data_IF_111653125840
#
_entry.id   IF_111653125840
#
_cell.length_a   1.000
_cell.length_b   1.000
_cell.length_c   1.000
_cell.angle_alpha   90.00
_cell.angle_beta   90.00
_cell.angle_gamma   90.00
#
_symmetry.space_group_name_H-M   'P 1'
#
loop_
_entity.id
_entity.type
_entity.pdbx_description
1 polymer ?
#
# COMPACT_ATOMS: atom_id res chain seq x y z
N UNK A 1 1.64 18.80 4.11
CA UNK A 1 0.86 18.43 5.60
C UNK A 1 2.53 19.04 6.52
N UNK A 2 2.10 19.65 7.22
CA UNK A 2 3.80 20.18 8.24
C UNK A 2 3.62 19.23 9.59
N UNK A 3 4.88 18.28 9.46
CA UNK A 3 4.88 17.33 10.90
C UNK A 3 4.18 18.09 12.15
N UNK A 4 4.03 16.95 12.97
CA UNK A 4 3.83 17.88 14.07
C UNK A 4 4.22 16.76 15.33
N UNK A 5 5.01 17.20 16.56
CA UNK A 5 5.43 16.28 17.35
C UNK A 5 4.03 16.02 18.54
N UNK A 6 4.00 14.57 18.85
CA UNK A 6 3.04 14.62 19.66
C UNK A 6 3.30 15.43 21.47
N UNK A 7 4.10 15.91 21.16
CA UNK A 7 4.75 16.35 22.61
C UNK A 7 3.55 17.84 22.47
N UNK A 8 3.95 18.61 21.06
CA UNK A 8 3.16 19.44 20.55
C UNK A 8 1.53 19.31 21.22
N UNK A 9 1.48 18.64 20.39
CA UNK A 9 -0.35 17.97 20.30
C UNK A 9 -1.29 17.78 21.90
N UNK A 10 -0.07 17.11 22.32
CA UNK A 10 -0.53 16.88 24.26
C UNK A 10 -0.25 18.29 25.00
N UNK A 11 0.38 19.27 24.30
CA UNK A 11 0.34 20.60 25.01
C UNK A 11 -0.17 21.93 24.53
N UNK A 12 -0.73 21.69 23.27
CA UNK A 12 -1.47 22.63 22.96
C UNK A 12 -3.14 22.91 23.13
N UNK A 13 -3.32 23.64 22.94
CA UNK A 13 -5.03 24.20 23.06
C UNK A 13 -5.89 23.04 21.85
N UNK A 14 -7.04 22.66 22.39
CA UNK A 14 -7.96 22.07 22.37
C UNK A 14 -8.56 22.40 20.46
N UNK A 15 -8.24 23.72 20.53
CA UNK A 15 -8.65 24.17 19.04
C UNK A 15 -7.34 23.84 18.11
N UNK A 16 -5.99 24.13 18.77
CA UNK A 16 -5.46 23.70 17.62
C UNK A 16 -4.66 22.02 17.62
N UNK A 17 -5.20 21.60 18.40
CA UNK A 17 -5.22 19.81 18.69
C UNK A 17 -5.90 19.44 17.17
N UNK A 18 -7.50 19.84 16.97
CA UNK A 18 -8.29 19.57 15.91
C UNK A 18 -7.78 20.41 14.70
N UNK A 19 -7.27 21.70 14.42
CA UNK A 19 -6.66 22.02 13.34
C UNK A 19 -5.66 21.36 12.83
N UNK A 20 -4.76 20.46 13.80
CA UNK A 20 -3.63 19.71 13.68
C UNK A 20 -4.51 18.61 12.62
N UNK A 21 -4.86 17.47 13.22
CA UNK A 21 -5.40 16.60 12.68
C UNK A 21 -6.77 16.58 12.10
N UNK A 22 -7.15 17.61 11.52
CA UNK A 22 -8.44 17.51 10.87
C UNK A 22 -8.47 17.00 9.51
N UNK A 23 -7.63 16.72 8.96
CA UNK A 23 -6.94 16.10 7.33
C UNK A 23 -7.08 14.49 7.88
N UNK A 24 -7.07 14.03 9.01
CA UNK A 24 -6.62 12.65 9.24
C UNK A 24 -7.96 11.67 8.91
N UNK A 25 -9.47 12.36 9.20
CA UNK A 25 -10.35 11.66 8.92
C UNK A 25 -11.35 12.97 8.23
N UNK A 26 -11.50 12.00 6.67
CA UNK A 26 -12.35 13.00 5.71
C UNK A 26 -13.26 14.10 6.47
N UNK A 27 -13.19 15.55 6.42
CA UNK A 27 -14.35 16.05 6.95
C UNK A 27 -14.61 16.03 7.72
N UNK A 28 -14.22 15.63 9.00
CA UNK A 28 -14.65 14.53 10.25
C UNK A 28 -13.77 14.87 11.92
N UNK A 29 -13.88 16.47 11.84
CA UNK A 29 -13.08 17.20 12.68
C UNK A 29 -13.10 16.76 14.46
N UNK A 30 -14.51 16.27 14.61
CA UNK A 30 -15.27 15.82 15.83
C UNK A 30 -14.74 14.54 16.25
N UNK A 31 -14.49 13.50 15.39
CA UNK A 31 -13.16 12.90 15.88
C UNK A 31 -12.29 13.32 17.06
N UNK A 32 -10.94 14.04 16.28
CA UNK A 32 -9.97 14.96 17.23
C UNK A 32 -10.50 15.70 18.62
N UNK A 33 -11.87 16.51 17.96
CA UNK A 33 -12.36 17.25 19.15
C UNK A 33 -13.04 16.05 20.47
N UNK A 34 -13.59 15.53 19.96
CA UNK A 34 -13.41 14.08 21.10
C UNK A 34 -12.35 13.25 21.77
N UNK A 35 -11.89 12.92 20.77
CA UNK A 35 -10.12 12.62 20.91
C UNK A 35 -9.29 13.06 22.11
N UNK A 36 -9.35 14.62 21.60
CA UNK A 36 -8.19 15.81 22.63
C UNK A 36 -8.74 15.73 24.45
N UNK A 37 -10.11 14.75 24.54
CA UNK A 37 -10.34 14.86 26.11
C UNK A 37 -9.82 13.23 26.80
N UNK A 38 -8.76 12.59 26.06
CA UNK A 38 -8.04 11.72 26.61
C UNK A 38 -6.87 12.16 26.36
N UNK A 39 -6.05 13.19 26.20
CA UNK A 39 -4.77 13.93 26.40
C UNK A 39 -4.19 13.72 27.84
N UNK A 40 -2.86 13.30 28.23
CA UNK A 40 -1.84 13.45 27.46
C UNK A 40 -2.16 11.90 26.99
N UNK A 41 -1.35 12.28 25.37
CA UNK A 41 -1.21 10.65 25.24
C UNK A 41 0.52 10.27 25.60
N UNK A 42 0.75 8.93 25.47
CA UNK A 42 2.28 8.54 25.91
C UNK A 42 2.73 7.86 24.49
N UNK A 43 2.24 8.00 22.94
CA UNK A 43 2.32 7.53 21.58
C UNK A 43 1.76 8.01 20.90
N UNK A 44 1.87 7.68 19.57
CA UNK A 44 1.12 7.76 18.50
C UNK A 44 0.32 6.63 17.95
N UNK A 45 0.71 5.56 18.92
CA UNK A 45 -0.35 4.37 18.96
C UNK A 45 -1.77 4.93 19.72
N UNK A 46 -1.04 5.24 21.02
CA UNK A 46 -2.79 5.81 22.07
C UNK A 46 -3.03 6.71 21.43
N UNK A 47 -2.79 7.24 20.48
CA UNK A 47 -3.33 8.88 20.12
C UNK A 47 -4.31 8.26 18.93
N UNK A 48 -3.69 7.38 17.71
CA UNK A 48 -4.54 6.76 17.06
C UNK A 48 -5.82 5.85 17.02
N UNK A 49 -5.48 4.94 18.34
CA UNK A 49 -6.26 4.17 19.21
C UNK A 49 -7.50 5.03 20.16
N UNK A 50 -7.34 6.33 20.87
CA UNK A 50 -7.94 7.30 20.84
C UNK A 50 -9.20 7.72 19.54
N UNK A 51 -8.51 7.92 18.32
CA UNK A 51 -9.05 8.17 17.77
C UNK A 51 -9.96 7.50 16.57
N UNK A 52 -9.67 6.02 16.90
CA UNK A 52 -10.16 5.01 16.42
C UNK A 52 -11.47 4.34 16.58
N UNK A 53 -11.41 4.51 18.54
CA UNK A 53 -12.24 4.44 19.15
C UNK A 53 -13.34 5.28 19.77
N UNK A 54 -13.16 6.47 19.15
CA UNK A 54 -14.50 7.48 18.92
C UNK A 54 -15.31 7.29 17.90
N UNK A 55 -14.73 7.06 16.80
CA UNK A 55 -15.23 6.53 15.39
C UNK A 55 -16.13 5.15 15.46
N UNK A 56 -15.94 4.25 16.40
CA UNK A 56 -16.12 2.12 16.46
C UNK A 56 -16.90 3.09 17.55
N UNK A 57 -17.35 3.67 18.30
CA UNK A 57 -18.18 3.97 19.52
C UNK A 57 -19.44 4.54 19.03
N UNK A 58 -18.79 5.80 17.76
CA UNK A 58 -20.18 6.60 17.64
C UNK A 58 -21.39 6.13 17.22
N UNK A 59 -22.40 6.79 16.65
CA UNK A 59 -23.52 6.52 16.50
C UNK A 59 -23.27 6.04 14.67
N UNK A 60 -24.43 5.03 14.95
CA UNK A 60 -24.70 4.59 13.16
C UNK A 60 -24.80 5.60 12.06
N UNK A 61 -25.59 7.11 12.80
CA UNK A 61 -25.62 7.92 11.92
C UNK A 61 -24.40 8.97 11.39
N UNK A 62 -23.78 8.92 12.33
CA UNK A 62 -21.89 9.57 12.45
C UNK A 62 -20.95 8.60 11.74
N UNK A 63 -21.07 7.90 11.75
CA UNK A 63 -20.30 6.26 11.10
C UNK A 63 -21.18 6.19 9.64
N UNK A 64 -22.17 6.65 9.21
CA UNK A 64 -22.93 6.76 7.65
C UNK A 64 -22.05 8.07 7.29
N UNK A 65 -22.55 9.20 8.27
CA UNK A 65 -21.96 10.40 7.55
C UNK A 65 -20.90 10.71 7.47
N UNK A 66 -19.52 10.42 7.72
CA UNK A 66 -18.27 9.40 7.91
C UNK A 66 -17.96 9.06 6.65
N UNK A 67 -18.55 7.66 6.26
CA UNK A 67 -18.12 6.96 4.96
C UNK A 67 -18.76 8.10 4.27
N UNK A 68 -19.99 8.61 4.27
CA UNK A 68 -20.45 9.67 2.75
C UNK A 68 -19.39 10.86 2.17
N UNK A 69 -18.93 11.50 3.44
CA UNK A 69 -18.05 12.10 3.50
C UNK A 69 -17.02 12.06 2.40
N UNK A 70 -16.66 10.45 2.43
CA UNK A 70 -15.49 9.68 1.57
C UNK A 70 -15.41 10.31 0.02
N UNK A 71 -14.87 10.49 -0.80
CA UNK A 71 -14.74 11.03 -2.09
C UNK A 71 -14.98 9.83 -3.22
N UNK A 72 -15.21 9.31 -4.14
CA UNK A 72 -15.47 8.31 -5.13
C UNK A 72 -14.12 7.92 -5.47
N UNK A 73 -13.64 6.70 -5.64
CA UNK A 73 -12.63 6.42 -6.16
C UNK A 73 -12.59 6.48 -7.80
N UNK A 74 -11.21 7.06 -8.30
CA UNK A 74 -11.09 7.19 -9.63
C UNK A 74 -12.24 8.47 -10.46
N UNK A 75 -12.55 9.20 -9.73
CA UNK A 75 -13.82 9.95 -10.12
C UNK A 75 -13.47 10.93 -10.76
N UNK A 76 -13.86 11.03 -12.33
CA UNK A 76 -13.09 12.05 -13.11
C UNK A 76 -13.68 13.47 -13.11
N UNK A 77 -14.59 13.26 -12.30
CA UNK A 77 -15.87 15.03 -11.97
C UNK A 77 -15.27 15.38 -10.86
N UNK A 78 -14.56 14.81 -9.96
CA UNK A 78 -13.90 15.33 -8.81
C UNK A 78 -12.28 15.73 -8.57
N UNK A 79 -11.85 15.13 -10.02
CA UNK A 79 -10.26 15.78 -9.69
C UNK A 79 -10.18 17.60 -10.20
N UNK A 80 -11.16 17.94 -10.34
CA UNK A 80 -11.07 19.81 -10.40
C UNK A 80 -10.95 20.47 -8.78
N UNK A 81 -11.70 20.55 -8.07
CA UNK A 81 -11.20 21.26 -7.12
C UNK A 81 -12.55 20.52 -5.76
N UNK A 82 -12.62 19.09 -5.43
CA UNK A 82 -13.14 18.81 -4.34
C UNK A 82 -12.71 17.82 -3.28
N UNK A 83 -11.37 17.20 -3.98
CA UNK A 83 -10.91 16.46 -3.57
C UNK A 83 -9.51 17.41 -2.39
N UNK A 84 -9.28 16.97 -1.31
CA UNK A 84 -8.21 17.24 -0.20
C UNK A 84 -7.22 16.76 -0.93
N UNK A 85 -5.94 17.41 -0.84
CA UNK A 85 -4.70 16.98 -0.98
C UNK A 85 -4.38 15.82 -1.01
N UNK A 86 -4.89 15.52 0.22
CA UNK A 86 -4.37 13.61 0.91
C UNK A 86 -5.53 12.72 0.20
N UNK A 87 -6.32 12.84 -0.56
CA UNK A 87 -7.10 12.39 -1.13
C UNK A 87 -6.73 11.70 -2.67
N UNK A 88 -6.36 13.31 -3.02
CA UNK A 88 -5.36 13.52 -4.48
C UNK A 88 -3.91 12.35 -4.67
N UNK A 89 -3.08 12.71 -3.66
CA UNK A 89 -2.25 11.90 -3.33
C UNK A 89 -2.29 10.47 -3.08
N UNK A 90 -3.52 10.38 -2.54
CA UNK A 90 -3.28 8.41 -2.36
C UNK A 90 -4.24 8.19 -3.38
N UNK A 91 -4.61 8.55 -4.07
CA UNK A 91 -5.60 8.00 -5.32
C UNK A 91 -4.48 8.16 -6.51
N UNK A 92 -3.64 9.16 -6.37
CA UNK A 92 -2.08 8.50 -7.50
C UNK A 92 -1.41 7.91 -7.47
N UNK A 93 -0.97 7.97 -6.33
CA UNK A 93 0.00 6.80 -5.54
C UNK A 93 -0.57 5.20 -6.40
N UNK A 94 -1.47 5.17 -6.57
CA UNK A 94 -1.95 3.48 -7.35
C UNK A 94 -2.04 4.17 -8.65
N UNK A 95 -2.00 4.99 -9.43
CA UNK A 95 -2.27 4.91 -10.81
C UNK A 95 -3.13 5.22 -11.09
N UNK A 96 -4.49 5.68 -10.41
CA UNK A 96 -5.73 6.02 -10.22
C UNK A 96 -6.37 7.57 -10.96
N UNK A 97 -5.22 8.17 -11.38
CA UNK A 97 -5.30 9.34 -12.34
C UNK A 97 -4.85 8.98 -13.59
N UNK A 98 -4.39 7.85 -14.18
CA UNK A 98 -3.84 7.36 -15.45
C UNK A 98 -4.49 6.14 -15.67
N UNK A 99 -5.66 5.76 -15.54
CA UNK A 99 -6.52 4.66 -15.96
C UNK A 99 -6.71 4.84 -17.51
N UNK A 100 -6.31 3.32 -17.94
CA UNK A 100 -6.93 3.09 -19.58
C UNK A 100 -8.51 2.98 -19.55
N UNK A 101 -9.15 2.95 -20.82
CA UNK A 101 -10.22 3.08 -20.96
C UNK A 101 -10.99 1.98 -20.33
N UNK A 102 -10.57 0.88 -20.63
CA UNK A 102 -10.85 -0.57 -19.55
C UNK A 102 -10.95 -0.21 -18.06
N UNK A 103 -9.40 0.04 -17.66
CA UNK A 103 -9.59 0.13 -16.33
C UNK A 103 -10.75 1.13 -15.98
N UNK A 104 -10.94 2.57 -16.64
CA UNK A 104 -11.78 3.33 -15.82
C UNK A 104 -13.36 2.88 -16.51
N UNK A 105 -13.50 2.19 -17.02
CA UNK A 105 -14.90 1.27 -17.32
C UNK A 105 -15.27 0.30 -16.25
N UNK A 106 -14.32 -0.20 -15.22
CA UNK A 106 -14.21 -1.19 -14.72
C UNK A 106 -14.41 -0.38 -13.27
N UNK A 107 -13.72 0.65 -12.76
CA UNK A 107 -14.07 1.19 -11.71
C UNK A 107 -15.28 1.95 -11.51
N UNK A 108 -15.52 2.47 -12.78
CA UNK A 108 -17.27 3.25 -12.77
C UNK A 108 -18.33 2.24 -12.55
N UNK A 109 -18.27 0.96 -12.97
CA UNK A 109 -19.35 -0.12 -12.83
C UNK A 109 -19.03 -0.42 -11.25
N UNK A 110 -17.94 -0.23 -10.16
CA UNK A 110 -17.78 -0.27 -8.99
C UNK A 110 -18.52 0.51 -8.39
N UNK A 111 -18.27 1.76 -8.90
CA UNK A 111 -18.94 2.84 -8.04
C UNK A 111 -20.51 3.05 -8.28
N UNK A 112 -20.69 2.44 -9.43
CA UNK A 112 -22.54 2.62 -9.54
C UNK A 112 -23.04 1.19 -9.09
N UNK A 113 -22.31 0.55 -9.09
CA UNK A 113 -23.38 -1.11 -8.29
C UNK A 113 -22.83 -0.87 -6.82
N UNK A 114 -22.00 -0.25 -6.25
CA UNK A 114 -21.67 -0.07 -4.89
C UNK A 114 -22.76 1.11 -4.07
N UNK A 115 -23.00 2.46 -5.22
CA UNK A 115 -23.73 3.32 -4.69
C UNK A 115 -25.41 2.76 -4.50
N UNK A 116 -25.57 1.96 -5.86
CA UNK A 116 -26.91 1.49 -6.22
C UNK A 116 -27.03 0.39 -4.86
N UNK A 117 -26.02 -0.60 -4.47
CA UNK A 117 -26.72 -1.52 -3.45
C UNK A 117 -26.42 -1.12 -1.77
N UNK A 118 -25.80 0.37 -1.24
CA UNK A 118 -25.59 0.64 -0.26
C UNK A 118 -25.85 2.37 -0.13
N UNK A 119 -25.49 2.81 -1.00
CA UNK A 119 -26.40 4.16 -0.85
C UNK A 119 -25.42 5.27 -0.30
N UNK A 120 -23.65 4.90 0.00
CA UNK A 120 -22.74 5.50 -0.06
C UNK A 120 -21.65 4.72 -0.86
N UNK A 121 -20.43 5.49 -1.12
CA UNK A 121 -18.91 5.30 -1.82
C UNK A 121 -18.16 4.14 -1.27
N UNK A 122 -18.02 3.49 -2.50
CA UNK A 122 -16.56 2.31 -2.10
C UNK A 122 -15.58 2.92 -1.51
N UNK A 123 -15.68 2.38 -0.36
CA UNK A 123 -14.00 3.06 -0.10
C UNK A 123 -12.94 1.71 0.61
N UNK A 124 -11.96 2.46 0.19
CA UNK A 124 -10.85 0.93 0.44
C UNK A 124 -9.55 2.04 0.32
N UNK A 125 -8.43 1.69 1.20
CA UNK A 125 -7.19 2.25 1.24
C UNK A 125 -6.28 1.84 0.43
N UNK A 126 -6.20 2.61 -0.48
CA UNK A 126 -6.15 2.49 -2.00
C UNK A 126 -4.59 2.38 -1.67
N UNK A 127 -3.09 3.18 -1.03
CA UNK A 127 -2.22 2.85 -0.33
C UNK A 127 -1.89 1.22 -0.51
N UNK A 128 -2.75 0.18 0.24
CA UNK A 128 -2.20 -0.89 0.10
C UNK A 128 -2.89 -1.79 -0.87
N UNK A 129 -3.60 -1.60 -2.19
CA UNK A 129 -3.85 -1.94 -2.63
C UNK A 129 -3.33 -1.86 -4.39
N UNK A 130 -2.79 -2.86 -4.95
CA UNK A 130 -3.33 -2.63 -6.52
C UNK A 130 -4.36 -2.33 -7.52
N UNK A 131 -4.30 -1.47 -8.73
CA UNK A 131 -5.81 -1.77 -9.11
C UNK A 131 -6.21 -3.03 -8.98
N UNK A 132 -5.48 -3.75 -9.40
CA UNK A 132 -6.25 -5.38 -9.95
C UNK A 132 -6.90 -5.73 -8.52
N UNK A 133 -6.03 -5.55 -7.21
CA UNK A 133 -6.85 -5.86 -6.25
C UNK A 133 -7.95 -4.92 -5.65
N UNK A 134 -7.82 -3.83 -5.84
CA UNK A 134 -9.47 -2.96 -5.80
C UNK A 134 -10.09 -3.71 -6.01
N UNK A 135 -10.28 -4.19 -7.43
CA UNK A 135 -11.15 -4.83 -8.43
C UNK A 135 -11.82 -6.14 -7.55
N UNK A 136 -10.81 -6.58 -7.34
CA UNK A 136 -10.87 -7.61 -6.65
C UNK A 136 -11.66 -7.70 -5.12
N UNK A 137 -11.29 -7.01 -4.71
CA UNK A 137 -11.90 -6.61 -3.11
C UNK A 137 -13.31 -5.97 -2.88
N UNK A 138 -13.50 -5.42 -4.69
CA UNK A 138 -15.06 -4.91 -4.71
C UNK A 138 -15.44 -6.18 -4.81
N UNK A 139 -15.67 -6.87 -5.69
CA UNK A 139 -16.37 -8.21 -5.57
C UNK A 139 -16.45 -9.32 -4.78
N UNK A 140 -15.25 -8.94 -3.76
CA UNK A 140 -15.72 -10.01 -2.46
C UNK A 140 -17.10 -8.97 -1.63
N UNK A 141 -16.79 -7.61 -1.47
CA UNK A 141 -17.68 -7.11 -0.94
C UNK A 141 -19.09 -6.57 -1.33
N UNK A 142 -19.24 -6.36 -2.43
CA UNK A 142 -19.96 -6.00 -3.15
C UNK A 142 -21.43 -7.18 -3.03
N UNK A 143 -21.24 -8.74 -2.81
CA UNK A 143 -22.07 -9.81 -2.20
C UNK A 143 -22.75 -9.14 -0.01
N UNK A 144 -21.90 -8.42 0.13
CA UNK A 144 -22.35 -8.18 1.83
C UNK A 144 -23.32 -7.49 1.92
N UNK A 145 -24.08 -7.82 3.06
CA UNK A 145 -25.03 -6.73 3.69
C UNK A 145 -24.42 -5.41 3.82
N UNK A 146 -25.53 -5.06 4.41
CA UNK A 146 -25.52 -3.07 4.65
C UNK A 146 -24.67 -3.06 5.79
N UNK A 147 -24.90 -3.66 7.07
CA UNK A 147 -24.25 -3.47 8.47
C UNK A 147 -22.75 -4.14 8.36
N UNK A 148 -22.82 -4.96 7.65
CA UNK A 148 -21.44 -5.17 7.31
C UNK A 148 -20.25 -4.55 6.70
N UNK A 149 -21.15 -4.23 5.69
CA UNK A 149 -20.01 -3.47 4.66
C UNK A 149 -20.37 -1.87 5.43
N UNK A 150 -21.02 -1.50 6.14
CA UNK A 150 -20.90 -0.19 7.08
C UNK A 150 -19.36 -0.15 7.98
N UNK A 151 -19.26 -1.49 8.28
CA UNK A 151 -18.21 -2.06 9.15
C UNK A 151 -17.07 -2.05 8.58
N UNK A 152 -16.86 -2.57 6.82
CA UNK A 152 -15.88 -3.09 6.49
C UNK A 152 -15.12 -1.43 6.11
N UNK A 153 -16.43 -0.36 5.57
CA UNK A 153 -15.87 1.00 5.28
C UNK A 153 -15.02 1.43 6.16
N UNK A 154 -15.50 1.26 7.68
CA UNK A 154 -14.93 1.90 8.22
C UNK A 154 -13.67 1.81 8.91
N UNK A 155 -13.49 0.73 8.69
CA UNK A 155 -12.14 -0.26 8.82
C UNK A 155 -11.14 0.20 7.70
N UNK A 156 -11.99 0.26 6.40
CA UNK A 156 -11.51 0.93 5.28
C UNK A 156 -10.69 2.62 5.96
N UNK A 157 -11.38 3.47 6.23
CA UNK A 157 -11.40 4.54 6.72
C UNK A 157 -10.22 4.73 8.01
N UNK A 158 -10.15 3.68 8.80
CA UNK A 158 -9.07 3.61 10.02
C UNK A 158 -7.94 3.36 9.25
N UNK A 159 -7.87 2.40 8.22
CA UNK A 159 -6.20 1.99 7.46
C UNK A 159 -5.87 3.44 6.91
N UNK A 160 -6.62 4.20 6.39
CA UNK A 160 -6.81 5.40 5.17
C UNK A 160 -5.95 6.93 6.68
N UNK A 161 -6.35 6.55 7.91
CA UNK A 161 -6.44 7.44 8.80
C UNK A 161 -4.80 6.82 9.67
N UNK A 162 -4.88 5.66 9.95
CA UNK A 162 -3.50 5.66 10.34
C UNK A 162 -2.28 5.80 9.61
N UNK A 163 -2.96 5.46 8.03
CA UNK A 163 -1.12 6.14 7.45
C UNK A 163 -0.78 7.70 7.88
N UNK A 164 -2.45 8.12 7.37
CA UNK A 164 -2.31 9.96 7.76
C UNK A 164 -1.34 10.14 8.94
N UNK A 165 -2.09 10.06 9.89
CA UNK A 165 -1.33 9.90 11.06
C UNK A 165 0.07 9.50 11.53
N UNK A 166 0.90 8.24 10.57
CA UNK A 166 2.12 8.19 10.50
C UNK A 166 3.36 9.18 9.98
N UNK A 167 2.08 9.82 8.88
CA UNK A 167 2.86 10.78 8.14
C UNK A 167 2.45 12.24 8.98
N UNK A 168 1.76 12.65 9.48
CA UNK A 168 1.77 14.06 10.05
C UNK A 168 2.00 13.98 11.52
N UNK A 169 1.94 12.96 12.37
CA UNK A 169 2.35 12.66 13.71
C UNK A 169 3.60 11.97 14.20
N UNK A 170 4.90 12.41 14.52
CA UNK A 170 5.80 12.07 15.56
C UNK A 170 6.19 11.72 16.80
N UNK A 171 6.61 10.69 17.38
CA UNK A 171 6.32 10.84 18.58
C UNK A 171 7.09 9.41 18.71
N UNK A 172 7.34 8.81 20.25
CA UNK A 172 7.96 7.66 20.88
C UNK A 172 7.83 6.68 20.00
N UNK A 173 6.52 6.05 19.47
CA UNK A 173 5.94 4.65 18.81
C UNK A 173 5.74 5.42 17.35
N UNK A 174 5.70 4.49 16.64
CA UNK A 174 5.03 4.46 15.23
C UNK A 174 3.54 3.30 14.88
N UNK A 175 3.36 4.39 14.04
CA UNK A 175 2.01 2.68 13.66
C UNK A 175 2.94 1.83 12.57
N UNK A 176 2.21 0.44 13.05
CA UNK A 176 2.71 -0.82 11.94
C UNK A 176 1.91 -0.51 10.17
N UNK A 177 2.35 0.51 9.79
CA UNK A 177 1.80 1.17 8.42
C UNK A 177 2.61 0.81 7.16
N UNK A 178 3.71 0.28 7.50
CA UNK A 178 4.60 -0.08 6.69
C UNK A 178 5.26 -1.25 6.17
N UNK A 179 5.49 -1.91 5.04
CA UNK A 179 5.91 -3.14 4.39
C UNK A 179 7.16 -2.93 3.84
N UNK A 180 7.56 -3.99 3.32
CA UNK A 180 8.88 -4.31 3.21
C UNK A 180 8.93 -5.50 1.88
N UNK A 181 9.69 -5.38 0.52
CA UNK A 181 10.04 -6.09 -0.01
C UNK A 181 11.38 -6.37 -0.27
N UNK A 182 11.60 -7.14 -0.37
CA UNK A 182 13.46 -7.64 -0.51
C UNK A 182 13.51 -9.08 -1.44
N UNK A 183 14.66 -8.75 -2.07
CA UNK A 183 15.31 -9.87 -2.65
C UNK A 183 16.52 -10.17 -2.07
N UNK A 184 17.37 -11.50 -2.94
CA UNK A 184 18.53 -11.72 -2.45
C UNK A 184 18.58 -12.63 -3.46
N UNK A 185 20.30 -12.53 -4.23
CA UNK A 185 20.66 -13.74 -5.29
C UNK A 185 21.79 -13.99 -4.49
N UNK A 186 21.68 -15.74 -4.50
CA UNK A 186 22.68 -16.89 -4.15
C UNK A 186 23.27 -17.64 -5.45
N UNK A 187 24.39 -17.22 -5.79
CA UNK A 187 25.19 -18.37 -6.71
C UNK A 187 24.90 -19.77 -5.97
N UNK A 188 24.74 -20.90 -6.16
CA UNK A 188 24.76 -22.07 -5.25
C UNK A 188 25.74 -22.75 -6.48
N UNK A 189 25.98 -22.69 -7.55
CA UNK A 189 27.35 -22.82 -8.31
C UNK A 189 28.73 -22.86 -7.83
N UNK A 190 28.79 -21.33 -7.82
CA UNK A 190 29.83 -21.33 -6.62
C UNK A 190 29.91 -20.79 -5.02
N UNK A 191 28.60 -21.20 -4.51
CA UNK A 191 28.59 -20.94 -2.71
C UNK A 191 28.40 -19.59 -2.66
N UNK A 192 28.32 -18.58 -3.34
CA UNK A 192 28.49 -17.23 -3.12
C UNK A 192 27.52 -16.74 -3.01
N UNK A 193 27.29 -15.29 -2.32
CA UNK A 193 26.27 -13.81 -3.23
C UNK A 193 26.23 -13.28 -4.27
N UNK A 194 25.58 -13.70 -5.38
CA UNK A 194 25.64 -13.25 -6.80
C UNK A 194 25.18 -11.69 -7.13
N UNK A 195 26.37 -10.82 -6.69
CA UNK A 195 26.51 -10.08 -7.48
C UNK A 195 26.74 -8.94 -8.55
N UNK A 196 26.11 -7.91 -9.19
CA UNK A 196 25.67 -7.63 -10.11
C UNK A 196 25.01 -8.03 -11.03
N UNK A 197 23.88 -9.16 -10.49
CA UNK A 197 22.61 -9.27 -11.24
C UNK A 197 21.79 -8.07 -10.76
N UNK A 198 21.31 -8.43 -12.90
CA UNK A 198 20.33 -7.36 -12.72
C UNK A 198 19.01 -7.85 -12.30
N UNK A 199 18.19 -7.12 -11.13
CA UNK A 199 16.84 -7.00 -11.12
C UNK A 199 15.68 -6.01 -11.51
N UNK A 200 14.59 -6.29 -11.98
CA UNK A 200 13.46 -5.78 -12.06
C UNK A 200 12.72 -6.47 -11.62
N UNK A 201 11.84 -5.19 -10.63
CA UNK A 201 10.18 -5.70 -9.93
C UNK A 201 9.07 -4.67 -10.99
N UNK A 202 8.33 -6.07 -11.09
CA UNK A 202 7.09 -5.46 -11.77
C UNK A 202 5.94 -6.01 -11.12
N UNK A 203 4.82 -4.77 -11.03
CA UNK A 203 3.35 -5.22 -10.59
C UNK A 203 2.95 -5.54 -11.44
N UNK A 204 1.99 -6.92 -12.02
CA UNK A 204 1.55 -7.16 -12.79
C UNK A 204 -0.19 -6.96 -13.30
N UNK A 205 -0.71 -6.18 -14.08
CA UNK A 205 -1.72 -5.89 -14.52
C UNK A 205 -2.60 -7.07 -15.32
N UNK A 206 -4.10 -7.16 -14.58
CA UNK A 206 -5.17 -7.97 -15.61
C UNK A 206 -5.40 -6.85 -16.71
N UNK A 207 -6.13 -6.31 -16.65
CA UNK A 207 -6.89 -5.30 -17.54
C UNK A 207 -6.16 -3.77 -17.86
N UNK A 208 -4.69 -3.48 -17.11
CA UNK A 208 -4.16 -2.61 -17.82
C UNK A 208 -2.62 -2.99 -18.42
N UNK A 209 -1.67 -1.92 -18.22
CA UNK A 209 -0.10 -2.20 -18.74
C UNK A 209 0.92 -2.51 -16.91
N UNK A 210 1.40 -3.57 -17.22
CA UNK A 210 2.17 -3.83 -16.08
C UNK A 210 2.76 -2.99 -15.77
N UNK A 211 3.08 -2.36 -14.59
CA UNK A 211 4.21 -1.46 -14.04
C UNK A 211 5.01 -1.42 -13.55
N UNK A 212 6.21 -1.22 -13.99
CA UNK A 212 7.90 -1.37 -13.26
C UNK A 212 8.00 -0.67 -11.97
N UNK A 213 7.83 -1.28 -10.82
CA UNK A 213 8.29 -0.40 -9.92
C UNK A 213 9.24 0.06 -9.19
N UNK A 214 11.05 -1.14 -9.52
CA UNK A 214 11.95 -0.72 -9.57
C UNK A 214 12.62 -1.69 -10.14
N UNK A 215 13.93 -0.85 -10.78
CA UNK A 215 15.20 -1.70 -11.69
C UNK A 215 16.56 -1.41 -10.86
N UNK A 216 17.39 -2.10 -10.27
CA UNK A 216 18.36 -2.65 -9.86
C UNK A 216 19.54 -3.52 -10.02
N UNK A 217 20.49 -3.18 -9.49
CA UNK A 217 22.04 -4.17 -9.36
C UNK A 217 21.26 -4.96 -8.13
N UNK A 218 22.05 -6.15 -7.84
CA UNK A 218 22.64 -6.77 -6.85
C UNK A 218 23.91 -6.40 -6.19
N UNK A 219 24.41 -5.99 -5.04
CA UNK A 219 25.36 -5.62 -4.22
C UNK A 219 26.49 -6.72 -4.16
N UNK A 220 27.42 -6.42 -3.30
CA UNK A 220 28.41 -7.30 -2.94
C UNK A 220 27.76 -8.93 -2.15
N UNK A 221 26.58 -8.55 -1.23
CA UNK A 221 25.99 -9.23 -0.44
C UNK A 221 25.14 -10.54 -1.21
N UNK A 222 24.96 -10.15 -2.62
CA UNK A 222 23.98 -10.26 -3.75
C UNK A 222 22.27 -9.99 -3.45
N UNK A 223 22.91 -8.52 -2.48
CA UNK A 223 21.29 -8.10 -2.30
C UNK A 223 20.88 -6.35 -2.74
N UNK A 224 19.86 -6.05 -2.60
CA UNK A 224 19.70 -4.54 -3.30
C UNK A 224 20.01 -3.85 -1.92
N UNK A 225 20.64 -2.37 -2.73
CA UNK A 225 21.21 -1.95 -1.30
C UNK A 225 20.08 -1.16 -0.76
N UNK A 226 18.82 -0.87 -1.04
CA UNK A 226 17.86 -0.20 -0.62
C UNK A 226 16.83 -1.59 -0.78
N UNK A 227 15.23 -1.87 0.05
CA UNK A 227 14.41 -2.61 -0.16
C UNK A 227 13.87 -2.16 -1.58
N UNK A 228 13.34 -3.31 -2.50
CA UNK A 228 12.40 -2.98 -3.99
C UNK A 228 11.21 -2.45 -3.53
N UNK A 229 10.61 -2.40 -2.07
CA UNK A 229 9.37 -1.43 -1.95
C UNK A 229 9.52 -1.63 0.03
N UNK A 230 9.59 0.12 0.25
CA UNK A 230 9.94 0.28 1.58
C UNK A 230 9.59 1.44 2.01
N UNK A 231 9.16 1.99 2.93
CA UNK A 231 8.70 3.07 3.99
C UNK A 231 7.55 3.11 3.66
N UNK A 232 6.15 2.31 2.95
CA UNK A 232 5.26 2.10 2.67
C UNK A 232 4.36 1.13 2.76
N UNK A 233 3.24 0.42 2.42
CA UNK A 233 2.64 -0.83 2.51
C UNK A 233 3.29 -1.07 1.10
N UNK A 234 3.21 -2.48 1.22
CA UNK A 234 3.61 -2.84 0.15
C UNK A 234 2.12 -3.53 -0.72
N UNK A 235 1.38 -2.98 -1.81
CA UNK A 235 0.31 -3.01 -2.15
C UNK A 235 -0.12 -4.64 -2.51
N UNK A 236 -1.56 -4.92 -2.40
CA UNK A 236 -1.92 -6.23 -2.04
C UNK A 236 -2.22 -6.41 -3.97
N UNK A 237 -1.53 -7.57 -4.04
CA UNK A 237 -1.35 -7.56 -5.50
C UNK A 237 -0.73 -8.71 -6.50
N UNK A 238 -0.36 -9.06 -7.82
CA UNK A 238 0.97 -9.67 -7.99
C UNK A 238 1.82 -9.21 -8.81
N UNK A 239 3.09 -9.69 -8.52
CA UNK A 239 4.22 -9.61 -9.31
C UNK A 239 4.93 -10.24 -9.87
N UNK A 240 5.97 -9.32 -10.34
CA UNK A 240 7.22 -10.16 -10.98
C UNK A 240 8.37 -9.66 -10.82
N UNK A 241 9.47 -10.34 -10.36
CA UNK A 241 10.91 -10.34 -10.47
C UNK A 241 11.60 -11.04 -11.62
N UNK A 242 12.41 -10.03 -12.35
CA UNK A 242 13.21 -10.78 -13.38
C UNK A 242 14.49 -10.06 -12.77
N UNK A 243 15.44 -11.72 -13.15
CA UNK A 243 16.73 -11.66 -12.86
C UNK A 243 17.72 -11.88 -14.38
N UNK A 244 18.43 -10.92 -14.74
CA UNK A 244 19.09 -11.33 -15.79
C UNK A 244 20.61 -11.82 -15.34
N UNK A 245 20.51 -13.58 -15.53
CA UNK A 245 21.20 -14.72 -14.86
C UNK A 245 22.25 -14.61 -15.79
N UNK A 246 22.31 -15.05 -17.18
CA UNK A 246 23.19 -15.40 -18.33
C UNK A 246 24.19 -14.38 -18.04
N UNK A 247 24.33 -13.15 -18.39
CA UNK A 247 25.06 -12.70 -18.54
C UNK A 247 26.56 -12.45 -17.52
N UNK A 248 25.28 -12.87 -15.74
CA UNK A 248 26.62 -12.82 -14.85
C UNK A 248 27.16 -14.38 -15.46
N UNK A 249 26.77 -15.39 -15.09
CA UNK A 249 27.72 -16.83 -15.63
C UNK A 249 28.49 -16.42 -16.51
N UNK A 250 28.14 -15.79 -17.58
CA UNK A 250 28.61 -15.56 -18.92
C UNK A 250 30.06 -14.85 -18.65
N UNK A 251 30.06 -13.77 -18.22
CA UNK A 251 31.02 -13.18 -17.61
C UNK A 251 32.21 -13.51 -16.51
N UNK A 252 31.64 -14.63 -15.68
CA UNK A 252 32.48 -15.46 -15.28
C UNK A 252 33.23 -17.01 -15.60
N UNK A 253 32.53 -16.85 -16.78
CA UNK A 253 33.33 -18.57 -17.64
C UNK A 253 32.89 -19.53 -17.43
N UNK A 254 31.54 -19.54 -17.05
CA UNK A 254 31.09 -20.65 -16.21
C UNK A 254 30.58 -21.01 -17.73
N UNK A 255 31.00 -22.99 -17.99
CA UNK A 255 30.04 -23.52 -19.54
C UNK A 255 28.82 -23.62 -19.48
N UNK A 256 28.12 -22.83 -20.32
CA UNK A 256 26.49 -22.19 -20.95
C UNK A 256 26.80 -23.10 -22.09
N UNK A 257 25.24 -23.51 -22.64
CA UNK A 257 25.18 -23.74 -23.63
C UNK A 257 24.91 -22.11 -24.25
N UNK A 258 24.69 -22.39 -25.93
CA UNK A 258 24.09 -21.33 -26.64
C UNK A 258 23.21 -21.95 -27.68
N UNK A 259 21.78 -21.27 -27.25
CA UNK A 259 21.30 -20.29 -25.96
C UNK A 259 21.70 -20.49 -24.16
N UNK A 260 21.81 -20.18 -23.53
CA UNK A 260 21.86 -20.47 -22.19
C UNK A 260 20.32 -21.08 -21.70
N UNK A 261 20.49 -22.14 -21.53
CA UNK A 261 19.42 -22.79 -20.50
C UNK A 261 18.51 -21.92 -19.63
N UNK A 262 19.62 -21.20 -18.75
CA UNK A 262 18.73 -19.90 -18.05
C UNK A 262 19.49 -18.53 -18.52
N UNK A 263 18.70 -17.63 -18.98
CA UNK A 263 18.97 -16.65 -19.38
C UNK A 263 18.61 -15.37 -18.37
N UNK A 264 17.40 -14.91 -18.73
CA UNK A 264 16.46 -14.51 -17.99
C UNK A 264 16.05 -14.96 -17.28
N UNK A 265 15.40 -14.95 -15.72
CA UNK A 265 14.45 -15.83 -14.82
C UNK A 265 13.21 -14.99 -14.29
N UNK A 266 11.94 -14.75 -15.05
CA UNK A 266 10.59 -14.54 -14.23
C UNK A 266 10.26 -15.03 -12.95
N UNK A 267 9.96 -14.69 -12.20
CA UNK A 267 9.67 -15.17 -11.08
C UNK A 267 8.28 -14.38 -10.33
N UNK A 268 7.25 -15.11 -10.27
CA UNK A 268 5.80 -14.63 -10.32
C UNK A 268 5.59 -14.85 -8.86
N UNK A 269 4.70 -13.83 -8.09
CA UNK A 269 4.49 -14.33 -6.34
C UNK A 269 3.11 -13.02 -6.69
N UNK A 270 2.43 -13.71 -5.04
CA UNK A 270 1.33 -12.23 -4.87
C UNK A 270 1.98 -11.82 -3.36
N UNK A 271 1.27 -10.70 -3.00
CA UNK A 271 1.41 -9.76 -1.79
C UNK A 271 0.23 -9.50 -1.17
N UNK A 272 -0.24 -10.43 -0.13
CA UNK A 272 -1.23 -10.79 0.60
C UNK A 272 -1.31 -9.68 2.15
N UNK A 273 0.36 -9.74 2.71
CA UNK A 273 0.25 -8.83 3.40
C UNK A 273 1.11 -7.49 3.48
N UNK A 274 0.20 -6.74 3.35
CA UNK A 274 1.09 -4.95 2.91
C UNK A 274 2.15 -4.20 4.13
N UNK A 275 1.72 -4.51 5.63
CA UNK A 275 2.52 -4.19 6.43
C UNK A 275 3.85 -5.16 6.64
N UNK A 276 3.49 -6.23 6.38
CA UNK A 276 4.91 -7.31 6.46
C UNK A 276 5.71 -7.43 5.75
N UNK A 277 7.19 -7.87 6.23
CA UNK A 277 8.64 -8.23 5.39
C UNK A 277 8.00 -9.14 4.51
N UNK A 278 8.02 -8.99 3.10
CA UNK A 278 7.93 -10.21 2.20
C UNK A 278 10.00 -10.14 1.68
N UNK A 279 10.52 -11.11 1.97
CA UNK A 279 11.78 -11.57 1.30
C UNK A 279 11.47 -12.51 0.26
N UNK A 280 11.93 -11.91 -1.39
CA UNK A 280 11.60 -13.45 -2.38
C UNK A 280 13.22 -13.54 -2.47
N UNK A 281 13.92 -14.59 -2.43
CA UNK A 281 15.52 -14.95 -2.72
C UNK A 281 15.48 -15.28 -4.24
N UNK A 282 16.29 -15.79 -4.78
CA UNK A 282 16.75 -16.60 -5.97
C UNK A 282 17.94 -17.45 -5.45
N UNK A 283 18.01 -18.77 -5.53
CA UNK A 283 18.70 -19.36 -4.70
C UNK A 283 19.40 -19.83 -7.37
N UNK A 284 20.35 -20.24 -7.38
CA UNK A 284 20.54 -20.04 -9.08
C UNK A 284 22.01 -20.68 -8.93
N UNK A 285 22.13 -22.06 -10.21
CA UNK A 285 23.15 -21.70 -10.79
C UNK A 285 22.55 -21.77 -12.36
N UNK A 286 23.83 -22.29 -13.35
CA UNK A 286 23.27 -21.84 -15.09
C UNK A 286 22.31 -23.26 -14.71
N UNK A 287 21.67 -24.11 -14.76
CA UNK A 287 20.67 -24.77 -15.72
C UNK A 287 19.83 -25.52 -14.38
N UNK A 288 19.53 -24.60 -12.84
CA UNK A 288 18.68 -24.21 -12.04
C UNK A 288 18.60 -23.34 -11.28
N UNK A 289 17.22 -23.57 -10.63
CA UNK A 289 17.26 -22.06 -9.49
C UNK A 289 15.60 -22.72 -8.56
N UNK A 290 15.96 -22.03 -7.48
CA UNK A 290 14.56 -21.81 -7.21
C UNK A 290 14.07 -21.03 -5.78
N UNK A 291 13.22 -21.07 -5.69
CA UNK A 291 12.61 -19.62 -4.53
C UNK A 291 11.99 -20.21 -3.41
N UNK A 292 11.54 -19.43 -2.62
CA UNK A 292 10.49 -19.25 -1.69
C UNK A 292 10.32 -17.74 -0.87
N UNK A 293 8.89 -18.27 -0.15
CA UNK A 293 8.88 -16.86 0.76
C UNK A 293 9.37 -16.94 2.04
N UNK A 294 10.36 -16.21 2.00
CA UNK A 294 11.02 -15.83 3.13
C UNK A 294 10.79 -14.38 4.00
N UNK A 295 10.38 -14.90 5.54
CA UNK A 295 10.13 -13.37 6.12
C UNK A 295 11.67 -12.33 6.50
#
# INVERSE_FOLDING_TARGET
>A
MTEKTLDELNACSKADFVAALANIFEYSPWIAEKAAESRPFAGVKQLFAAMRKVVEEAAAGQRLALIKAHPDLADKTQRGDLLTAESNAEQNSVGLDRLSEAEYAAFDRVNNAYRAKFGFPYIVCVRRHTKDSILADFEKRLPNDPAAEVTASVAEICKIAALRTDLLVQGPDRLQVHGRLSTHVLDTHSGRPAAGISVELVELSKLGVSRVIARTLTNHDGRTDVPLIGGRPVPIGRYELTFKVGSYFAERGVPMSDPPFLDEIPLRFSVYEPEGHLHVPLLVTPWSYGTYRGS
#
